data_IF_810949912220
#
_entry.id   IF_810949912220
#
_cell.length_a   1.000
_cell.length_b   1.000
_cell.length_c   1.000
_cell.angle_alpha   90.00
_cell.angle_beta   90.00
_cell.angle_gamma   90.00
#
_symmetry.space_group_name_H-M   'P 1'
#
loop_
_entity.id
_entity.type
_entity.pdbx_description
1 polymer ?
#
# COMPACT_ATOMS: atom_id res chain seq x y z
N UNK A 1 -1.73 17.26 4.89
CA UNK A 1 -1.60 15.98 6.71
C UNK A 1 -0.73 16.50 7.55
N UNK A 2 0.43 17.57 8.25
CA UNK A 2 0.92 17.94 9.12
C UNK A 2 -1.01 18.39 9.56
N UNK A 3 -1.19 18.23 10.90
CA UNK A 3 -0.35 17.51 12.28
C UNK A 3 -0.44 16.53 12.55
N UNK A 4 -0.54 15.44 11.65
CA UNK A 4 -0.71 14.16 12.11
C UNK A 4 0.46 13.07 11.86
N UNK A 5 0.91 13.55 10.70
CA UNK A 5 2.18 12.57 10.23
C UNK A 5 3.23 12.06 11.40
N UNK A 6 3.58 11.11 11.15
CA UNK A 6 4.81 10.51 11.83
C UNK A 6 4.63 10.42 13.45
N UNK A 7 3.46 10.14 13.17
CA UNK A 7 2.48 10.04 14.95
C UNK A 7 2.22 8.00 14.98
N UNK A 8 2.65 7.50 14.24
CA UNK A 8 2.47 5.90 14.24
C UNK A 8 0.79 5.74 13.19
N UNK A 9 -0.10 6.69 12.57
CA UNK A 9 -1.64 6.62 12.84
C UNK A 9 -1.59 5.72 11.28
N UNK A 10 -0.22 5.88 10.52
CA UNK A 10 -0.29 4.49 9.60
C UNK A 10 -0.28 3.35 9.88
N UNK A 11 0.62 2.82 10.57
CA UNK A 11 0.79 1.69 11.02
C UNK A 11 -0.40 0.86 11.74
N UNK A 12 -0.91 2.12 12.71
CA UNK A 12 -2.23 1.12 13.52
C UNK A 12 -3.18 1.19 12.50
N UNK A 13 -3.66 1.91 11.78
CA UNK A 13 -4.66 1.57 10.13
C UNK A 13 -4.40 0.35 9.98
N UNK A 14 -3.03 -0.12 8.89
CA UNK A 14 -2.72 -1.14 8.43
C UNK A 14 -3.17 -1.52 9.39
N UNK A 15 -2.79 -2.31 10.78
CA UNK A 15 -2.85 -3.33 11.65
C UNK A 15 -4.31 -3.57 11.93
N UNK A 16 -4.93 -2.39 12.03
CA UNK A 16 -6.86 -2.46 12.35
C UNK A 16 -7.06 -3.18 10.79
N UNK A 17 -6.80 -2.47 9.74
CA UNK A 17 -7.39 -3.39 8.76
C UNK A 17 -6.73 -5.06 8.42
N UNK A 18 -5.66 -5.66 8.97
CA UNK A 18 -5.24 -6.84 8.63
C UNK A 18 -6.17 -7.62 9.55
N UNK A 19 -6.56 -6.90 11.08
CA UNK A 19 -7.43 -7.65 11.97
C UNK A 19 -8.98 -7.73 10.89
N UNK A 20 -9.23 -6.50 10.79
CA UNK A 20 -10.63 -6.63 10.16
C UNK A 20 -10.89 -7.41 8.85
N UNK A 21 -9.41 -7.52 7.63
CA UNK A 21 -9.95 -8.94 6.60
C UNK A 21 -9.22 -9.33 7.05
N UNK A 22 -9.05 -10.41 8.37
CA UNK A 22 -8.65 -11.67 8.65
C UNK A 22 -7.23 -12.10 8.16
N UNK A 23 -6.23 -10.90 7.20
CA UNK A 23 -5.21 -11.40 6.65
C UNK A 23 -4.13 -10.87 6.92
N UNK A 24 -2.54 -11.09 7.23
CA UNK A 24 -1.93 -10.76 7.16
C UNK A 24 -1.22 -9.83 5.90
N UNK A 25 -1.50 -10.40 5.02
CA UNK A 25 -0.91 -10.26 3.47
C UNK A 25 -2.05 -9.76 2.84
N UNK A 26 -3.05 -8.81 3.28
CA UNK A 26 -3.90 -8.35 2.48
C UNK A 26 -3.61 -7.61 0.64
N UNK A 27 -4.34 -7.75 0.06
CA UNK A 27 -3.90 -7.18 -1.08
C UNK A 27 -4.26 -5.47 -1.56
N UNK A 28 -3.42 -4.64 -2.11
CA UNK A 28 -3.43 -3.56 -2.39
C UNK A 28 -3.25 -3.41 -3.01
N UNK A 29 -3.39 -2.05 -4.03
CA UNK A 29 -2.80 -0.78 -5.18
C UNK A 29 -2.00 0.06 -4.83
N UNK A 30 -1.29 0.69 -5.09
CA UNK A 30 -0.85 1.76 -5.15
C UNK A 30 -0.16 2.57 -6.68
N UNK A 31 -0.43 3.85 -6.67
CA UNK A 31 -0.35 4.48 -8.12
C UNK A 31 1.37 4.97 -7.93
N UNK A 32 1.81 5.01 -9.05
CA UNK A 32 3.59 5.50 -9.39
C UNK A 32 3.56 6.94 -8.34
N UNK A 33 2.78 8.11 -7.77
CA UNK A 33 3.08 8.77 -7.84
C UNK A 33 3.16 8.74 -6.09
N UNK A 34 2.59 7.50 -5.65
CA UNK A 34 2.31 7.22 -3.96
C UNK A 34 3.31 6.16 -3.22
N UNK A 35 3.82 5.95 -4.59
CA UNK A 35 4.46 4.20 -4.55
C UNK A 35 5.92 4.95 -3.06
N UNK A 36 6.32 5.67 -3.14
CA UNK A 36 7.73 6.57 -2.67
C UNK A 36 7.11 6.92 -1.37
N UNK A 37 5.95 7.56 -1.07
CA UNK A 37 5.07 7.84 0.26
C UNK A 37 5.31 6.50 1.29
N UNK A 38 4.42 5.10 0.74
CA UNK A 38 3.96 3.92 0.89
C UNK A 38 4.94 3.18 1.04
N UNK A 39 6.22 3.29 0.71
CA UNK A 39 7.26 2.27 0.39
C UNK A 39 7.66 1.73 1.82
N UNK A 40 8.32 2.45 2.48
CA UNK A 40 8.42 2.20 4.20
C UNK A 40 7.25 1.46 5.06
N UNK A 41 6.01 2.08 4.76
CA UNK A 41 5.00 0.98 5.30
C UNK A 41 4.90 -0.40 4.18
N UNK A 42 5.02 -0.61 2.90
CA UNK A 42 5.05 -1.83 2.52
C UNK A 42 6.22 -2.79 2.57
N UNK A 43 7.47 -2.04 2.98
CA UNK A 43 8.70 -3.07 3.22
C UNK A 43 8.61 -3.45 4.94
N UNK A 44 7.77 -2.54 5.77
CA UNK A 44 7.39 -3.04 7.31
C UNK A 44 6.82 -4.07 7.39
N UNK A 45 5.49 -4.58 6.42
CA UNK A 45 4.81 -5.27 6.71
C UNK A 45 5.12 -6.43 5.33
N UNK A 46 6.18 -6.32 4.80
CA UNK A 46 6.27 -7.08 4.31
C UNK A 46 5.41 -7.52 2.84
N UNK A 47 4.77 -6.40 2.30
CA UNK A 47 4.07 -6.37 0.81
C UNK A 47 5.06 -7.35 -0.70
N UNK A 48 4.49 -8.52 -0.91
CA UNK A 48 5.28 -8.61 -2.14
C UNK A 48 4.59 -8.10 -3.34
N UNK A 49 5.46 -7.22 -3.93
CA UNK A 49 4.94 -6.79 -5.48
C UNK A 49 4.64 -7.88 -6.49
N UNK A 50 3.39 -7.66 -6.44
CA UNK A 50 2.54 -8.95 -7.61
C UNK A 50 2.75 -8.70 -9.44
N UNK A 51 2.07 -7.81 -9.55
CA UNK A 51 2.06 -6.50 -10.34
C UNK A 51 2.20 -5.43 -11.09
N UNK A 52 3.09 -4.79 -11.48
CA UNK A 52 2.53 -3.57 -12.54
C UNK A 52 1.75 -3.02 -13.71
N UNK A 53 1.27 -2.48 -13.46
CA UNK A 53 -0.25 -2.31 -14.92
C UNK A 53 0.31 -0.79 -15.52
N UNK A 54 0.50 -0.27 -16.57
CA UNK A 54 0.43 0.78 -16.93
C UNK A 54 -1.23 1.18 -17.59
N UNK A 55 -1.87 2.14 -17.01
CA UNK A 55 -2.92 2.56 -17.30
C UNK A 55 -3.95 1.70 -16.91
N UNK A 56 -3.74 1.27 -15.71
CA UNK A 56 -4.88 0.62 -15.22
C UNK A 56 -6.23 1.71 -14.74
N UNK A 57 -5.76 2.07 -13.83
CA UNK A 57 -6.75 3.76 -14.00
C UNK A 57 -6.42 4.64 -14.57
N UNK A 58 -5.26 5.09 -14.67
CA UNK A 58 -4.65 6.65 -15.45
C UNK A 58 -4.00 6.33 -16.65
N UNK A 59 -4.30 6.65 -17.51
CA UNK A 59 -3.50 6.23 -19.12
C UNK A 59 -1.83 7.04 -18.51
N UNK A 60 -1.20 6.30 -18.81
CA UNK A 60 -0.10 6.46 -18.89
C UNK A 60 0.92 6.62 -17.18
N UNK A 61 -0.15 6.26 -16.48
CA UNK A 61 0.37 6.11 -15.14
C UNK A 61 0.26 4.35 -14.43
N UNK A 62 1.64 4.18 -13.80
CA UNK A 62 1.52 2.60 -13.43
C UNK A 62 0.73 2.46 -11.99
N UNK A 63 0.51 1.60 -12.04
CA UNK A 63 -0.47 0.99 -11.06
C UNK A 63 0.46 -0.21 -10.22
N UNK A 64 0.99 -0.05 -8.67
CA UNK A 64 1.30 -1.31 -8.33
C UNK A 64 0.56 -2.09 -7.58
N UNK A 65 0.90 -3.35 -7.77
CA UNK A 65 -0.04 -4.47 -7.08
C UNK A 65 0.57 -5.26 -6.46
N UNK A 66 0.28 -5.02 -4.94
CA UNK A 66 0.68 -6.16 -3.89
C UNK A 66 0.01 -6.82 -3.34
N UNK A 67 0.81 -8.66 -3.06
CA UNK A 67 -0.17 -9.74 -2.59
C UNK A 67 -1.03 -10.32 -3.31
N UNK A 68 -1.42 -10.16 -4.29
CA UNK A 68 -2.32 -10.71 -5.60
C UNK A 68 -2.10 -12.38 -5.50
N UNK A 69 -2.60 -12.74 -4.13
CA UNK A 69 -2.00 -14.32 -4.62
C UNK A 69 -3.68 -15.33 -3.78
#
# INVERSE_FOLDING_TARGET
MPPYKNKGYGIKLFKQSFMELETEKPFLTVSEEKLVEFKRIFEYFRFELTDVIDGYYRKGKKEYFYNQI
#
